data_IF_476965792754
#
_entry.id   IF_476965792754
#
_cell.length_a   1.000
_cell.length_b   1.000
_cell.length_c   1.000
_cell.angle_alpha   90.00
_cell.angle_beta   90.00
_cell.angle_gamma   90.00
#
_symmetry.space_group_name_H-M   'P 1'
#
loop_
_entity.id
_entity.type
_entity.pdbx_description
1 polymer ?
#
# COMPACT_ATOMS: atom_id res chain seq x y z
N UNK A 1 4.37 -10.42 3.43
CA UNK A 1 3.75 -11.55 3.82
C UNK A 1 3.95 -11.58 5.67
N UNK A 2 3.00 -11.68 6.27
CA UNK A 2 2.70 -11.34 7.60
C UNK A 2 4.03 -12.43 8.47
N UNK A 3 4.68 -12.23 9.57
CA UNK A 3 5.43 -12.80 10.31
C UNK A 3 4.77 -14.14 10.91
N UNK A 4 5.14 -15.50 10.99
CA UNK A 4 3.97 -16.12 11.66
C UNK A 4 4.13 -16.01 13.23
N UNK A 5 2.89 -15.78 13.65
CA UNK A 5 1.72 -15.98 15.06
C UNK A 5 1.10 -17.00 14.87
N UNK A 6 1.52 -18.06 16.52
CA UNK A 6 0.73 -19.31 16.32
C UNK A 6 0.98 -20.00 15.75
N UNK A 7 2.09 -20.45 15.36
CA UNK A 7 1.89 -21.21 13.84
C UNK A 7 1.24 -21.19 13.22
N UNK A 8 0.71 -19.60 13.04
CA UNK A 8 -0.01 -19.36 11.96
C UNK A 8 0.78 -18.58 10.99
N UNK A 9 0.72 -18.45 9.49
CA UNK A 9 1.56 -17.62 8.68
C UNK A 9 -0.03 -17.07 7.44
N UNK A 10 0.30 -15.72 7.33
CA UNK A 10 -0.88 -15.07 6.74
C UNK A 10 -0.05 -14.76 5.56
N UNK A 11 -0.56 -15.07 4.28
CA UNK A 11 -0.95 -14.22 2.71
C UNK A 11 -2.04 -13.18 2.88
N UNK A 12 -1.52 -11.95 2.55
CA UNK A 12 -1.78 -11.02 2.10
C UNK A 12 -1.52 -10.35 1.21
N UNK A 13 -2.51 -10.45 0.14
CA UNK A 13 -1.93 -9.66 -1.67
C UNK A 13 -2.24 -8.34 -1.36
N UNK A 14 -1.03 -7.64 -2.27
CA UNK A 14 -0.72 -6.19 -2.20
C UNK A 14 -2.18 -5.11 -2.43
N UNK A 15 -3.06 -6.05 -2.98
CA UNK A 15 -4.67 -5.33 -3.26
C UNK A 15 -5.03 -5.24 -1.71
N UNK A 16 -5.64 -6.27 -1.24
CA UNK A 16 -5.74 -6.48 -0.02
C UNK A 16 -5.36 -5.28 1.15
N UNK A 17 -4.48 -5.34 1.00
CA UNK A 17 -3.53 -4.20 1.90
C UNK A 17 -4.35 -2.63 1.60
N UNK A 18 -4.27 -2.60 0.25
CA UNK A 18 -4.72 -1.70 -0.67
C UNK A 18 -6.24 -1.54 -0.07
N UNK A 19 -7.08 -1.82 0.26
CA UNK A 19 -8.47 -2.18 0.61
C UNK A 19 -8.02 -1.56 2.13
N UNK A 20 -7.36 -1.99 2.64
CA UNK A 20 -7.23 -1.56 4.19
C UNK A 20 -7.19 -0.36 4.08
N UNK A 21 -6.17 0.25 3.83
CA UNK A 21 -5.68 1.84 3.57
C UNK A 21 -7.27 2.60 2.56
N UNK A 22 -7.50 2.31 1.92
CA UNK A 22 -8.95 2.81 1.50
C UNK A 22 -9.81 2.78 2.72
N UNK A 23 -10.24 1.88 3.59
CA UNK A 23 -11.10 1.53 4.55
C UNK A 23 -10.66 3.03 5.80
N UNK A 24 -9.36 3.39 6.23
CA UNK A 24 -8.67 4.21 6.71
C UNK A 24 -9.04 5.50 6.26
N UNK A 25 -8.61 5.71 5.12
CA UNK A 25 -8.78 6.82 4.09
C UNK A 25 -10.55 7.22 4.59
N UNK A 26 -11.40 6.17 4.30
CA UNK A 26 -12.91 6.76 4.49
C UNK A 26 -13.18 7.18 5.50
N UNK A 27 -12.71 6.59 6.51
CA UNK A 27 -12.55 7.16 8.19
C UNK A 27 -11.95 8.84 8.56
N UNK A 28 -10.84 8.79 7.33
CA UNK A 28 -10.15 9.74 7.86
C UNK A 28 -10.96 11.22 8.14
N UNK A 29 -10.19 12.41 8.96
CA UNK A 29 -10.59 13.67 9.18
C UNK A 29 -11.07 13.87 10.14
N UNK A 30 -10.13 13.49 10.76
CA UNK A 30 -10.36 14.39 12.66
C UNK A 30 -10.12 15.75 12.30
N UNK A 31 -10.19 16.84 13.23
CA UNK A 31 -9.66 17.78 13.52
C UNK A 31 -8.18 17.92 13.37
N UNK A 32 -8.14 19.03 12.62
CA UNK A 32 -6.86 19.66 12.89
C UNK A 32 -5.51 18.51 11.58
N UNK A 33 -6.23 17.63 10.95
CA UNK A 33 -5.58 16.70 9.49
C UNK A 33 -6.26 17.39 8.18
N UNK A 34 -5.00 17.22 7.84
CA UNK A 34 -5.31 17.42 6.14
C UNK A 34 -6.56 16.54 5.66
N UNK A 35 -7.46 17.14 4.89
CA UNK A 35 -8.64 15.84 4.51
C UNK A 35 -8.27 15.79 2.91
N UNK A 36 -8.70 14.73 2.40
CA UNK A 36 -8.65 14.18 1.19
C UNK A 36 -10.15 15.02 0.43
N UNK A 37 -9.45 15.58 -0.50
CA UNK A 37 -10.37 16.89 -1.82
C UNK A 37 -9.85 16.32 -3.05
N UNK A 38 -11.33 15.91 -3.84
CA UNK A 38 -12.15 15.30 -3.56
C UNK A 38 -12.34 14.09 -3.03
N UNK A 39 -13.30 13.62 -1.74
CA UNK A 39 -13.13 12.69 -0.82
C UNK A 39 -13.34 11.08 -1.72
N UNK A 40 -14.16 11.36 -2.53
CA UNK A 40 -14.59 9.80 -3.28
C UNK A 40 -13.44 9.27 -3.43
N UNK A 41 -12.67 10.62 -4.76
CA UNK A 41 -11.88 10.09 -5.70
C UNK A 41 -10.35 9.46 -5.07
N UNK A 42 -10.02 10.21 -3.46
CA UNK A 42 -8.80 9.71 -2.84
C UNK A 42 -8.89 8.85 -2.21
N UNK A 43 -10.19 8.57 -1.67
CA UNK A 43 -10.59 7.58 -0.95
C UNK A 43 -10.63 6.06 -2.12
N UNK A 44 -10.86 6.20 -3.61
CA UNK A 44 -10.51 5.25 -4.54
C UNK A 44 -8.96 5.11 -4.72
N UNK A 45 -8.07 6.27 -4.54
CA UNK A 45 -6.78 6.02 -4.61
C UNK A 45 -6.16 5.51 -3.73
N UNK A 46 -6.22 5.72 -2.55
CA UNK A 46 -6.09 5.12 -1.04
C UNK A 46 -5.99 3.50 -1.39
N UNK A 47 -7.27 3.20 -1.85
CA UNK A 47 -7.91 2.11 -1.76
C UNK A 47 -7.66 1.08 -3.28
N UNK A 48 -6.66 1.50 -4.22
CA UNK A 48 -6.64 1.21 -5.27
C UNK A 48 -4.89 1.38 -5.85
N UNK A 49 -4.03 2.16 -4.50
CA UNK A 49 -2.58 2.54 -5.21
C UNK A 49 -2.02 1.30 -5.33
N UNK A 50 -1.85 0.10 -5.34
CA UNK A 50 -1.72 -1.21 -5.79
C UNK A 50 -2.07 -2.27 -7.06
N UNK A 51 -2.88 -1.31 -7.72
CA UNK A 51 -3.82 -2.00 -8.84
C UNK A 51 -2.86 -2.88 -9.40
N UNK A 52 -1.40 -1.80 -9.48
CA UNK A 52 -0.44 -2.48 -10.21
C UNK A 52 0.04 -4.05 -9.74
N UNK A 53 0.16 -4.40 -8.85
CA UNK A 53 -0.06 -6.25 -8.29
C UNK A 53 -1.07 -7.34 -8.91
N UNK A 54 -2.80 -6.05 -8.89
CA UNK A 54 -3.44 -7.33 -9.29
C UNK A 54 -3.04 -8.35 -10.20
N UNK A 55 -2.53 -8.37 -11.44
CA UNK A 55 -1.94 -9.47 -12.20
C UNK A 55 -1.20 -10.13 -11.58
N UNK A 56 0.26 -9.68 -10.67
CA UNK A 56 1.07 -10.24 -10.45
C UNK A 56 0.33 -11.34 -9.75
N UNK A 57 -0.59 -10.64 -8.70
CA UNK A 57 -1.40 -11.70 -7.43
C UNK A 57 -1.77 -12.83 -7.42
N UNK A 58 -2.27 -12.68 -9.44
CA UNK A 58 -3.38 -13.83 -10.04
C UNK A 58 -2.28 -15.31 -9.92
N UNK A 59 -1.09 -14.73 -10.16
CA UNK A 59 -0.37 -15.73 -11.05
C UNK A 59 1.18 -15.94 -10.03
N UNK A 60 0.91 -16.45 -9.11
CA UNK A 60 2.27 -15.51 -7.69
C UNK A 60 3.51 -17.06 -8.69
N UNK A 61 4.57 -16.71 -8.01
CA UNK A 61 5.91 -17.67 -8.41
C UNK A 61 6.40 -18.17 -7.20
N UNK A 62 6.84 -19.21 -7.51
CA UNK A 62 7.68 -20.26 -6.38
C UNK A 62 9.53 -19.68 -5.93
N UNK A 63 9.21 -18.98 -4.67
CA UNK A 63 10.74 -18.79 -4.49
C UNK A 63 11.18 -19.71 -4.02
N UNK A 64 12.19 -20.72 -5.12
CA UNK A 64 12.77 -21.59 -4.39
C UNK A 64 13.86 -21.99 -3.17
N UNK A 65 14.35 -21.01 -3.03
CA UNK A 65 15.71 -20.89 -1.89
C UNK A 65 14.54 -20.58 -0.93
N UNK A 66 13.38 -20.16 -0.27
CA UNK A 66 12.53 -19.92 1.15
C UNK A 66 11.61 -21.22 0.47
N UNK A 67 11.03 -21.66 -0.40
CA UNK A 67 9.66 -22.31 -0.68
C UNK A 67 8.58 -21.43 -0.44
N UNK A 68 8.51 -20.28 -0.86
CA UNK A 68 7.20 -19.66 -0.53
C UNK A 68 7.07 -18.95 -1.49
N UNK A 69 6.07 -18.33 -1.80
CA UNK A 69 5.67 -17.70 -2.96
C UNK A 69 6.74 -15.89 -3.00
N UNK A 70 6.94 -15.69 -4.27
CA UNK A 70 8.09 -14.37 -4.07
C UNK A 70 7.68 -13.55 -3.33
N UNK A 71 8.04 -12.77 -2.42
CA UNK A 71 7.85 -12.00 -1.60
C UNK A 71 8.04 -10.40 -2.24
N UNK A 72 6.59 -9.80 -1.95
CA UNK A 72 7.09 -8.41 -3.31
C UNK A 72 8.03 -7.29 -2.78
N UNK A 73 8.14 -7.53 -1.46
CA UNK A 73 9.22 -6.68 -0.78
C UNK A 73 11.36 -6.98 -1.65
N UNK A 74 11.37 -8.04 -2.39
CA UNK A 74 12.65 -8.22 -3.04
C UNK A 74 12.09 -8.18 -4.30
N UNK A 75 10.87 -7.74 -4.91
CA UNK A 75 11.18 -7.86 -6.62
C UNK A 75 11.82 -6.21 -7.04
N UNK A 76 12.99 -6.10 -7.68
CA UNK A 76 14.09 -5.01 -8.16
C UNK A 76 12.79 -4.33 -9.13
N UNK A 77 13.12 -2.99 -8.96
CA UNK A 77 12.53 -1.71 -9.85
C UNK A 77 12.05 -1.98 -11.36
N UNK A 78 13.30 -2.67 -11.95
CA UNK A 78 13.27 -3.31 -13.10
C UNK A 78 12.29 -4.12 -13.61
N UNK A 79 11.80 -4.84 -12.96
CA UNK A 79 10.23 -5.58 -12.84
C UNK A 79 8.91 -4.81 -12.84
N UNK A 80 9.37 -3.76 -11.36
CA UNK A 80 8.42 -3.39 -10.68
C UNK A 80 8.30 -2.23 -10.95
N UNK A 81 8.74 -1.10 -11.83
CA UNK A 81 8.13 0.01 -12.31
C UNK A 81 7.01 -0.47 -13.61
N UNK A 82 7.89 -1.22 -14.38
CA UNK A 82 6.84 -1.67 -15.96
C UNK A 82 5.53 -1.96 -15.37
N UNK A 83 4.78 -2.68 -14.05
CA UNK A 83 3.53 -2.99 -13.61
C UNK A 83 3.20 -1.99 -13.17
N UNK A 84 3.68 -0.93 -12.39
CA UNK A 84 3.41 0.06 -11.80
C UNK A 84 2.43 1.33 -12.73
N UNK A 85 3.76 1.50 -14.17
CA UNK A 85 3.07 2.25 -15.15
C UNK A 85 1.83 1.58 -15.94
N UNK A 86 1.43 0.42 -16.00
CA UNK A 86 0.25 -0.18 -16.74
C UNK A 86 -0.46 -0.30 -15.23
N UNK A 87 -0.54 -0.27 -14.29
CA UNK A 87 -1.81 -0.05 -13.10
C UNK A 87 -2.11 1.34 -13.41
N UNK A 88 -1.05 2.57 -13.43
CA UNK A 88 -1.54 3.52 -13.75
C UNK A 88 -2.45 4.27 -14.72
N UNK A 89 -2.25 3.33 -15.37
CA UNK A 89 -2.70 3.81 -17.22
C UNK A 89 -4.45 2.70 -16.95
N UNK A 90 -4.22 1.42 -16.51
CA UNK A 90 -5.55 1.29 -15.90
C UNK A 90 -6.04 1.81 -14.83
N UNK A 91 -6.10 2.89 -14.12
CA UNK A 91 -6.73 3.45 -13.30
C UNK A 91 -6.78 5.02 -13.74
N UNK A 92 -6.09 5.62 -14.92
CA UNK A 92 -6.33 6.57 -15.76
C UNK A 92 -7.83 6.30 -16.75
N UNK A 93 -7.71 4.76 -17.50
CA UNK A 93 -8.66 4.64 -18.28
C UNK A 93 -10.22 4.15 -17.41
N UNK A 94 -10.22 3.70 -16.01
CA UNK A 94 -10.89 3.08 -15.83
C UNK A 94 -12.01 3.86 -14.68
N UNK A 95 -11.06 5.26 -14.16
CA UNK A 95 -11.70 6.37 -13.34
C UNK A 95 -10.88 7.70 -13.38
N UNK A 96 -10.29 7.85 -14.87
CA UNK A 96 -9.91 9.29 -14.86
C UNK A 96 -8.77 9.73 -14.75
N UNK A 97 -8.58 11.16 -14.49
CA UNK A 97 -6.85 11.70 -14.03
C UNK A 97 -6.63 11.41 -12.85
N UNK A 98 -7.41 11.79 -12.18
CA UNK A 98 -7.30 12.34 -10.71
C UNK A 98 -6.85 11.48 -9.81
N UNK A 99 -7.34 10.12 -9.84
CA UNK A 99 -7.02 8.73 -8.90
C UNK A 99 -5.66 7.90 -9.86
N UNK A 100 -5.58 8.51 -11.22
CA UNK A 100 -4.37 8.08 -11.72
C UNK A 100 -3.08 8.70 -11.02
N UNK A 101 -3.27 10.15 -11.21
CA UNK A 101 -2.26 11.17 -10.52
C UNK A 101 -1.76 10.41 -9.17
N UNK A 102 -2.74 10.09 -8.47
CA UNK A 102 -2.06 9.76 -6.92
C UNK A 102 -1.73 8.48 -7.18
N UNK A 103 -2.06 7.30 -7.98
CA UNK A 103 -1.46 6.03 -7.78
C UNK A 103 0.05 6.38 -8.71
N UNK A 104 0.16 7.31 -9.63
CA UNK A 104 1.17 6.97 -10.28
C UNK A 104 2.03 8.23 -9.22
N UNK A 105 2.06 9.38 -8.12
CA UNK A 105 2.86 9.84 -7.23
C UNK A 105 3.27 9.40 -6.44
N UNK A 106 2.38 8.00 -6.01
CA UNK A 106 2.53 7.16 -4.86
C UNK A 106 3.65 6.17 -5.60
N UNK A 107 3.70 5.41 -6.60
CA UNK A 107 4.36 4.88 -7.34
C UNK A 107 6.21 5.24 -7.22
N UNK A 108 6.07 6.60 -7.72
CA UNK A 108 7.32 7.74 -7.59
C UNK A 108 7.67 7.77 -6.21
N UNK A 109 6.98 7.68 -5.04
CA UNK A 109 7.41 8.18 -3.73
C UNK A 109 7.73 6.35 -3.26
N UNK A 110 7.66 6.11 -3.73
CA UNK A 110 8.33 4.12 -3.57
C UNK A 110 9.31 4.31 -3.87
N UNK A 111 10.01 4.52 -5.55
CA UNK A 111 11.28 4.69 -5.83
C UNK A 111 11.99 5.86 -5.20
N UNK A 112 11.81 6.49 -5.15
CA UNK A 112 12.41 8.14 -4.55
C UNK A 112 12.81 8.34 -3.31
N UNK A 113 11.85 8.05 -2.13
CA UNK A 113 12.08 7.88 -0.62
C UNK A 113 12.02 6.63 -0.51
N UNK A 114 11.72 5.21 -0.50
CA UNK A 114 11.39 4.15 0.22
C UNK A 114 12.75 3.15 -0.15
N UNK A 115 13.50 3.42 -1.61
CA UNK A 115 14.15 2.50 -1.53
C UNK A 115 15.42 3.65 -1.64
N UNK A 116 16.76 2.60 -1.06
CA UNK A 116 18.11 3.77 -1.26
C UNK A 116 19.07 2.97 -2.61
N UNK A 117 19.19 3.97 -3.13
CA UNK A 117 18.94 4.14 -4.63
C UNK A 117 21.20 3.07 -4.32
N UNK A 118 21.82 3.88 -3.83
CA UNK A 118 23.06 3.06 -3.40
C UNK A 118 23.25 1.94 -3.51
N UNK A 119 21.75 1.01 -2.53
CA UNK A 119 21.78 -0.51 -2.40
C UNK A 119 21.61 -0.78 -3.94
N UNK A 120 20.61 -0.38 -5.01
CA UNK A 120 19.91 -1.09 -5.54
C UNK A 120 21.01 -1.61 -6.91
N UNK A 121 20.58 -2.08 -7.68
CA UNK A 121 21.64 -3.18 -9.03
C UNK A 121 21.24 -1.75 -9.61
N UNK A 122 22.71 -1.89 -11.01
CA UNK A 122 22.29 -0.59 -11.86
C UNK A 122 21.09 -0.42 -12.92
N UNK A 123 20.43 -2.35 -13.43
CA UNK A 123 19.26 -2.26 -14.13
C UNK A 123 18.22 -1.81 -13.02
N UNK A 124 17.80 -1.59 -12.05
CA UNK A 124 16.96 -1.05 -10.92
C UNK A 124 16.86 0.40 -11.01
N UNK A 125 18.33 0.77 -10.77
CA UNK A 125 18.39 2.33 -11.23
C UNK A 125 17.88 2.85 -12.59
N UNK A 126 18.31 2.60 -13.38
CA UNK A 126 18.23 2.76 -14.88
C UNK A 126 16.78 2.78 -15.29
N UNK A 127 15.74 1.29 -14.87
CA UNK A 127 14.46 1.74 -14.80
C UNK A 127 13.87 2.71 -13.81
N UNK A 128 14.40 2.88 -12.56
CA UNK A 128 13.44 3.84 -11.61
C UNK A 128 13.93 5.46 -12.52
N UNK A 129 15.00 5.54 -13.16
CA UNK A 129 15.21 6.84 -13.91
C UNK A 129 14.28 6.93 -15.12
N UNK A 130 14.23 6.05 -15.87
CA UNK A 130 13.62 6.10 -17.09
C UNK A 130 11.82 6.04 -16.48
N UNK A 131 11.32 5.68 -15.40
CA UNK A 131 10.39 5.43 -15.23
C UNK A 131 9.59 6.50 -14.37
N UNK A 132 10.69 7.31 -13.61
CA UNK A 132 10.67 9.16 -12.79
C UNK A 132 10.35 9.63 -14.32
N UNK A 133 11.08 9.43 -15.55
CA UNK A 133 11.52 10.30 -16.43
C UNK A 133 9.65 10.64 -16.91
N UNK A 134 9.61 9.55 -17.07
CA UNK A 134 8.26 9.11 -18.04
C UNK A 134 6.94 9.67 -17.05
N UNK A 135 6.71 9.16 -15.72
CA UNK A 135 5.26 9.69 -14.58
C UNK A 135 5.95 11.49 -14.06
N UNK A 136 6.90 11.70 -14.84
CA UNK A 136 7.09 12.91 -14.20
C UNK A 136 6.22 14.11 -15.42
N UNK A 137 6.62 13.95 -16.84
CA UNK A 137 5.80 14.28 -17.91
C UNK A 137 4.07 14.22 -17.85
N UNK A 138 3.85 13.03 -17.66
CA UNK A 138 2.43 12.26 -17.30
C UNK A 138 2.40 13.24 -16.36
N UNK A 139 2.44 13.25 -14.89
CA UNK A 139 1.70 13.78 -14.16
C UNK A 139 1.78 15.24 -14.00
N UNK A 140 2.87 16.12 -15.04
CA UNK A 140 2.50 17.33 -15.01
C UNK A 140 1.55 17.57 -15.96
N UNK A 141 1.14 16.58 -17.08
CA UNK A 141 0.02 17.50 -18.21
C UNK A 141 -1.00 16.78 -17.26
N UNK A 142 -1.63 16.19 -16.11
CA UNK A 142 -2.72 15.92 -15.50
C UNK A 142 -2.79 17.10 -14.80
N UNK A 143 -1.75 17.58 -13.91
CA UNK A 143 -1.87 18.50 -12.97
C UNK A 143 -3.01 19.68 -14.18
N UNK A 144 -2.44 19.93 -14.91
CA UNK A 144 -2.12 21.03 -15.66
C UNK A 144 -3.89 20.72 -16.51
N UNK A 145 -4.32 19.91 -16.76
CA UNK A 145 -5.64 19.30 -17.01
C UNK A 145 -6.67 19.32 -16.17
N UNK A 146 -5.88 18.88 -14.97
CA UNK A 146 -7.31 19.12 -13.88
C UNK A 146 -6.98 20.21 -13.18
N UNK A 147 -6.46 21.71 -13.90
CA UNK A 147 -6.27 22.99 -12.89
C UNK A 147 -6.60 22.79 -11.61
N UNK A 148 -5.28 21.83 -11.07
CA UNK A 148 -5.52 21.55 -9.58
C UNK A 148 -4.12 22.15 -8.81
N UNK A 149 -3.94 22.74 -7.72
CA UNK A 149 -2.59 23.65 -6.78
C UNK A 149 -1.62 22.30 -7.00
N UNK A 150 -0.58 23.04 -6.78
CA UNK A 150 0.36 21.84 -6.02
C UNK A 150 0.12 21.28 -4.52
N UNK A 151 -0.01 22.10 -3.97
CA UNK A 151 -0.46 22.30 -2.47
C UNK A 151 -1.69 20.88 -2.26
N UNK A 152 -2.89 20.99 -3.53
CA UNK A 152 -3.82 19.81 -3.35
C UNK A 152 -3.18 18.67 -3.39
N UNK A 153 -2.11 18.63 -4.45
CA UNK A 153 -1.57 17.22 -5.15
C UNK A 153 -0.76 16.66 -3.41
N UNK A 154 0.02 17.45 -3.43
CA UNK A 154 1.16 17.44 -2.60
C UNK A 154 0.23 16.98 -0.80
N UNK A 155 -0.89 17.28 -0.79
CA UNK A 155 -1.88 17.07 0.24
C UNK A 155 -2.56 15.55 -0.06
N UNK A 156 -2.63 15.57 -0.87
CA UNK A 156 -3.41 14.27 -1.08
C UNK A 156 -2.51 12.82 -1.69
N UNK A 157 -1.66 13.05 -2.13
CA UNK A 157 -0.11 12.10 -2.45
C UNK A 157 0.21 11.95 -0.90
N UNK A 158 0.27 12.54 0.10
CA UNK A 158 0.84 12.88 1.76
C UNK A 158 -0.33 11.58 2.21
N UNK A 159 -1.71 12.18 1.95
CA UNK A 159 -2.74 11.38 2.79
C UNK A 159 -2.81 9.70 2.29
N UNK A 160 -2.75 9.62 0.80
CA UNK A 160 -2.36 7.99 0.38
C UNK A 160 -1.32 7.80 0.44
N UNK A 161 -0.32 8.03 1.34
CA UNK A 161 1.08 7.36 2.01
C UNK A 161 0.88 7.00 2.98
N UNK A 162 0.30 7.74 4.39
CA UNK A 162 0.06 7.28 5.39
C UNK A 162 -1.16 6.25 5.49
N UNK A 163 -1.92 6.15 5.03
CA UNK A 163 -2.85 5.08 5.09
C UNK A 163 -2.33 3.70 4.28
N UNK A 164 -1.28 3.96 3.10
CA UNK A 164 -0.19 2.95 2.74
C UNK A 164 0.39 2.42 4.08
N UNK A 165 1.21 3.21 4.73
CA UNK A 165 2.22 2.94 5.88
C UNK A 165 1.50 2.09 6.88
N UNK A 166 -0.05 3.17 7.52
CA UNK A 166 -0.68 2.36 8.13
C UNK A 166 -1.05 0.88 7.90
N UNK A 167 -1.44 0.84 6.78
CA UNK A 167 -2.18 -0.58 6.51
C UNK A 167 -0.80 -1.42 6.19
N UNK A 168 -0.12 -1.60 5.90
CA UNK A 168 1.68 -2.12 6.16
C UNK A 168 1.87 -2.35 7.41
N UNK A 169 2.32 -1.80 7.95
CA UNK A 169 2.19 -1.64 10.14
C UNK A 169 1.06 -2.75 10.46
N UNK A 170 -0.11 -2.88 10.13
CA UNK A 170 -1.39 -3.91 10.38
C UNK A 170 -0.80 -4.81 9.80
N UNK A 171 -0.66 -4.96 8.31
CA UNK A 171 -0.67 -6.18 7.64
C UNK A 171 1.08 -7.17 7.99
N UNK A 172 1.65 -6.48 8.21
CA UNK A 172 3.14 -7.14 8.97
C UNK A 172 3.24 -7.19 10.34
N UNK A 173 2.28 -6.16 11.39
CA UNK A 173 2.13 -6.33 12.93
C UNK A 173 3.63 -5.48 12.68
N UNK A 174 3.94 -4.81 12.75
CA UNK A 174 5.20 -4.14 12.97
C UNK A 174 5.30 -2.64 13.02
N UNK A 175 4.53 -2.02 14.09
CA UNK A 175 4.42 -0.74 14.58
C UNK A 175 5.12 0.50 13.91
N UNK A 176 6.37 0.22 13.34
CA UNK A 176 7.14 1.45 13.30
C UNK A 176 7.10 1.63 12.01
N UNK A 177 6.41 1.19 11.26
CA UNK A 177 5.82 1.22 9.90
C UNK A 177 4.92 2.34 9.65
N UNK A 178 3.95 3.03 10.55
CA UNK A 178 2.86 4.05 11.10
C UNK A 178 3.32 5.00 10.13
N UNK A 179 4.18 5.39 9.87
CA UNK A 179 4.30 6.80 8.76
C UNK A 179 3.89 7.76 9.63
N UNK A 180 3.26 9.08 8.67
CA UNK A 180 3.16 10.32 8.81
C UNK A 180 2.17 11.18 8.34
N UNK A 181 1.47 11.39 9.06
CA UNK A 181 0.08 12.35 8.88
C UNK A 181 0.15 14.17 8.28
N UNK A 182 0.03 14.53 7.19
CA UNK A 182 -0.30 15.79 6.86
C UNK A 182 -1.49 16.17 7.60
N UNK A 183 -1.00 17.48 8.13
CA UNK A 183 -1.82 18.54 9.01
C UNK A 183 -2.58 19.64 8.12
N UNK A 184 -3.85 19.84 8.71
CA UNK A 184 -4.37 21.18 8.21
C UNK A 184 -3.32 22.24 8.04
N UNK A 185 -2.37 22.53 9.17
CA UNK A 185 -1.65 23.82 8.71
C UNK A 185 -0.33 23.39 8.13
N UNK A 186 -0.36 22.46 7.21
CA UNK A 186 1.07 22.28 6.02
C UNK A 186 2.06 21.43 6.95
N UNK A 187 1.48 20.98 8.27
CA UNK A 187 2.87 20.41 8.95
C UNK A 187 2.04 18.75 8.83
N UNK A 188 3.61 17.79 9.00
CA UNK A 188 3.40 16.56 9.07
C UNK A 188 3.45 16.12 10.99
N UNK A 189 2.72 15.01 11.25
CA UNK A 189 2.76 14.66 12.30
C UNK A 189 2.98 12.92 12.53
N UNK A 190 4.17 12.35 13.01
CA UNK A 190 4.41 11.27 13.25
C UNK A 190 3.50 10.47 14.10
N UNK A 191 3.11 9.07 12.99
CA UNK A 191 2.28 8.33 13.68
C UNK A 191 2.63 7.60 14.50
N UNK A 192 1.96 7.55 15.96
CA UNK A 192 2.46 6.37 16.74
C UNK A 192 0.97 4.98 17.02
N UNK A 193 1.57 3.76 16.09
CA UNK A 193 1.14 2.87 16.42
C UNK A 193 1.71 1.58 17.41
N UNK A 194 0.81 1.31 18.42
CA UNK A 194 1.33 0.12 19.87
C UNK A 194 0.16 -0.67 19.86
N UNK A 195 0.79 -1.70 19.53
CA UNK A 195 0.24 -3.29 19.94
C UNK A 195 -0.51 -3.41 21.41
N UNK A 196 -1.65 -3.13 21.30
CA UNK A 196 -2.34 -3.30 23.13
C UNK A 196 -3.15 -4.88 23.28
N UNK A 197 -2.69 -5.73 21.94
CA UNK A 197 -3.09 -6.75 22.38
C UNK A 197 -3.08 -7.73 20.44
N UNK A 198 -4.31 -9.22 20.37
CA UNK A 198 -4.13 -9.71 19.06
C UNK A 198 -5.42 -9.15 18.76
N UNK A 199 -5.41 -8.39 17.32
CA UNK A 199 -5.83 -7.42 16.80
C UNK A 199 -6.43 -6.25 17.22
N UNK A 200 -5.63 -5.18 18.06
CA UNK A 200 -5.82 -4.52 18.82
C UNK A 200 -4.59 -3.60 18.87
N UNK A 201 -5.02 -2.05 18.35
CA UNK A 201 -3.66 -0.91 18.58
C UNK A 201 -4.50 0.10 19.20
N UNK A 202 -3.54 0.94 19.57
CA UNK A 202 -3.80 2.11 20.14
C UNK A 202 -2.98 3.50 19.06
N UNK A 203 -3.45 4.16 18.40
CA UNK A 203 -2.63 5.21 17.45
C UNK A 203 -2.33 6.68 18.26
N UNK A 204 -1.94 7.08 17.79
CA UNK A 204 -1.38 8.51 18.08
C UNK A 204 -1.03 9.32 17.76
N UNK A 205 -1.31 10.56 17.14
CA UNK A 205 -2.49 11.37 16.78
C UNK A 205 -3.57 10.32 16.31
N UNK A 206 -4.41 10.61 16.81
CA UNK A 206 -5.75 9.96 15.71
C UNK A 206 -6.60 10.42 14.80
N UNK A 207 -6.51 9.47 13.65
CA UNK A 207 -6.87 10.93 12.61
C UNK A 207 -8.28 10.63 11.93
N UNK A 208 -9.40 9.37 12.39
CA UNK A 208 -10.35 8.90 12.25
C UNK A 208 -11.45 10.19 12.74
N UNK A 209 -12.77 10.23 12.21
CA UNK A 209 -13.75 10.79 12.64
C UNK A 209 -14.43 10.01 13.92
N UNK A 210 -14.19 8.65 13.73
CA UNK A 210 -14.89 7.86 14.85
C UNK A 210 -13.88 7.88 15.97
N UNK A 211 -14.59 7.24 17.24
CA UNK A 211 -13.61 7.06 18.48
C UNK A 211 -13.24 5.18 18.42
N UNK A 212 -12.84 4.36 17.06
CA UNK A 212 -12.74 3.05 17.00
C UNK A 212 -12.65 2.59 15.64
N UNK A 213 -11.60 2.44 15.03
CA UNK A 213 -11.73 2.16 13.63
C UNK A 213 -11.26 0.76 13.81
N UNK A 214 -12.63 -0.23 13.26
CA UNK A 214 -12.23 -1.75 12.41
C UNK A 214 -11.83 -1.77 11.38
N UNK A 215 -10.57 -1.86 10.72
CA UNK A 215 -10.52 -2.46 9.47
C UNK A 215 -9.97 -3.95 9.08
N UNK A 216 -10.76 -4.56 7.66
CA UNK A 216 -11.12 -6.06 7.70
C UNK A 216 -10.43 -6.27 6.07
N UNK A 217 -9.75 -7.25 6.22
CA UNK A 217 -9.66 -8.10 4.09
C UNK A 217 -9.13 -9.27 4.55
N UNK A 218 -9.43 -10.17 3.94
CA UNK A 218 -9.87 -11.24 3.57
C UNK A 218 -8.14 -11.87 3.60
N UNK A 219 -8.14 -12.89 3.97
CA UNK A 219 -6.17 -13.55 4.11
C UNK A 219 -6.34 -15.17 4.07
N UNK A 220 -5.14 -15.76 2.78
CA UNK A 220 -4.93 -16.79 3.15
C UNK A 220 -3.73 -17.82 4.38
N UNK A 221 -4.52 -18.54 4.92
CA UNK A 221 -3.57 -18.86 6.28
C UNK A 221 -3.04 -20.50 5.34
N UNK A 222 -1.74 -20.53 6.30
CA UNK A 222 -1.44 -21.96 6.20
C UNK A 222 -0.41 -22.06 7.23
N UNK A 223 -0.19 -23.32 7.68
CA UNK A 223 0.79 -23.27 8.85
C UNK A 223 2.25 -22.72 8.56
N UNK A 224 2.74 -22.47 9.52
CA UNK A 224 3.93 -21.80 9.83
C UNK A 224 5.50 -22.03 8.70
N UNK A 225 5.62 -23.51 9.00
CA UNK A 225 6.20 -24.54 8.60
C UNK A 225 5.74 -25.03 7.04
N UNK A 226 4.80 -24.49 6.32
CA UNK A 226 4.50 -24.69 4.92
C UNK A 226 5.50 -24.28 3.69
N UNK A 227 5.94 -25.17 3.42
CA UNK A 227 6.80 -24.89 2.32
C UNK A 227 6.58 -26.00 0.78
N UNK A 228 6.99 -25.15 -0.37
CA UNK A 228 6.44 -25.94 -1.77
C UNK A 228 7.70 -25.96 -2.21
N UNK A 229 7.76 -27.43 -3.01
CA UNK A 229 9.03 -27.73 -3.91
C UNK A 229 8.25 -27.39 -4.78
N UNK A 230 7.56 -27.41 -5.50
CA UNK A 230 7.11 -27.35 -6.75
C UNK A 230 5.74 -26.19 -7.00
N UNK A 231 5.97 -25.49 -7.65
CA UNK A 231 5.05 -24.02 -8.43
C UNK A 231 3.66 -24.23 -8.27
N UNK A 232 3.48 -25.51 -9.21
CA UNK A 232 1.80 -26.17 -9.43
C UNK A 232 1.25 -26.57 -8.41
N UNK A 233 1.89 -27.10 -7.62
CA UNK A 233 1.66 -27.45 -5.97
C UNK A 233 1.17 -26.33 -4.93
N UNK A 234 2.12 -25.70 -5.19
CA UNK A 234 1.93 -23.81 -4.36
C UNK A 234 0.76 -23.29 -4.90
N UNK A 235 0.57 -23.43 -6.28
CA UNK A 235 -0.52 -22.46 -7.05
C UNK A 235 -1.87 -23.20 -6.96
N UNK A 236 -2.07 -24.56 -6.66
CA UNK A 236 -3.26 -25.22 -6.21
C UNK A 236 -3.18 -24.76 -4.89
N UNK A 237 -2.51 -25.37 -3.93
CA UNK A 237 -2.74 -25.18 -2.70
C UNK A 237 -3.73 -23.72 -2.18
N UNK A 238 -2.99 -22.88 -3.08
CA UNK A 238 -3.38 -21.26 -2.29
C UNK A 238 -5.01 -21.19 -3.14
N UNK A 239 -5.42 -21.95 -3.96
CA UNK A 239 -6.07 -21.98 -4.61
C UNK A 239 -7.12 -22.49 -3.52
N UNK A 240 -6.88 -23.68 -3.09
CA UNK A 240 -8.07 -24.24 -2.30
C UNK A 240 -8.25 -24.14 -0.94
N UNK A 241 -7.01 -22.99 -0.37
CA UNK A 241 -6.66 -22.74 1.26
C UNK A 241 -8.04 -22.00 1.45
N UNK A 242 -8.31 -22.42 2.78
CA UNK A 242 -8.64 -21.58 3.75
C UNK A 242 -8.21 -20.32 3.55
N UNK A 243 -9.96 -19.12 3.86
CA UNK A 243 -9.80 -18.16 3.26
C UNK A 243 -9.86 -17.72 5.29
N UNK A 244 -9.63 -16.52 5.90
CA UNK A 244 -10.08 -16.24 7.11
C UNK A 244 -9.91 -14.66 6.56
N UNK A 245 -10.87 -13.96 7.76
CA UNK A 245 -10.52 -12.47 7.57
C UNK A 245 -9.45 -11.79 9.05
N UNK A 246 -8.74 -11.28 8.29
CA UNK A 246 -7.86 -10.41 9.02
C UNK A 246 -8.53 -9.51 9.41
N UNK A 247 -9.14 -8.93 11.17
CA UNK A 247 -9.47 -7.91 11.30
C UNK A 247 -8.65 -6.49 12.18
N UNK A 248 -8.36 -6.05 12.18
CA UNK A 248 -7.49 -5.14 13.47
C UNK A 248 -8.23 -3.58 13.35
N UNK A 249 -8.33 -4.10 14.95
CA UNK A 249 -9.06 -2.53 15.82
C UNK A 249 -8.03 -1.50 16.24
N UNK A 250 -8.35 -0.56 15.59
CA UNK A 250 -7.50 1.00 16.12
C UNK A 250 -8.43 1.41 16.96
N UNK A 251 -7.68 1.97 18.08
CA UNK A 251 -8.44 3.17 19.34
C UNK A 251 -7.62 3.95 19.88
N UNK A 252 -8.07 5.42 19.91
CA UNK A 252 -7.31 6.74 20.27
C UNK A 252 -6.34 5.97 21.70
N UNK A 253 -5.10 6.54 21.13
CA UNK A 253 -3.93 6.47 22.92
C UNK A 253 -4.64 6.69 23.98
#
# INVERSE_FOLDING_TARGET
MRSPENGTRLLIPQPSHALLSGQMMAAWGAPGFARPDPAPEVILAAGQHDIAWLSWETAPTLDPETGLPHDFTKLGAAVHAPMWAHGVEIARAAWGLWPALLISLHGTRVYTEYMDPESLPPEDHAAIDRNNAKEAALQADWIAKLDVSREQVERNSALVAVTDALSLALCFADPDKAGEAPMEDGSARKMKLVRQGTSRWSLDPWPFRGNTLTVQCETIRFPAETRWTDEEAMRRDLRDAAWSTLAETLAPA
#
